data_IF_558646469851
#
_entry.id   IF_558646469851
#
_cell.length_a   1.000
_cell.length_b   1.000
_cell.length_c   1.000
_cell.angle_alpha   90.00
_cell.angle_beta   90.00
_cell.angle_gamma   90.00
#
_symmetry.space_group_name_H-M   'P 1'
#
loop_
_entity.id
_entity.type
_entity.pdbx_description
1 polymer ?
#
# COMPACT_ATOMS: atom_id res chain seq x y z
N UNK A 1 8.17 -3.23 -21.56
CA UNK A 1 6.64 -3.54 -21.55
C UNK A 1 5.84 -2.40 -21.88
N UNK A 2 4.82 -2.14 -22.54
CA UNK A 2 3.86 -1.08 -21.85
C UNK A 2 2.88 -1.33 -21.23
N UNK A 3 2.55 -1.20 -20.19
CA UNK A 3 2.04 -1.12 -18.94
C UNK A 3 0.32 -0.83 -19.15
N UNK A 4 0.13 0.12 -20.42
CA UNK A 4 -1.25 0.53 -20.44
C UNK A 4 -1.53 1.69 -19.20
N UNK A 5 -0.83 2.40 -18.79
CA UNK A 5 -1.49 3.09 -17.66
C UNK A 5 -1.60 4.12 -17.59
N UNK A 6 -1.38 4.70 -19.11
CA UNK A 6 -1.58 6.15 -19.37
C UNK A 6 -3.38 6.50 -19.36
N UNK A 7 -3.68 7.52 -18.52
CA UNK A 7 -4.78 8.14 -18.45
C UNK A 7 -5.81 7.42 -17.46
N UNK A 8 -5.13 6.44 -16.76
CA UNK A 8 -5.81 5.82 -15.41
C UNK A 8 -5.67 6.76 -14.15
N UNK A 9 -6.48 6.72 -13.17
CA UNK A 9 -6.74 7.15 -12.03
C UNK A 9 -6.03 6.26 -10.88
N UNK A 10 -5.09 7.25 -9.98
CA UNK A 10 -5.10 6.39 -8.63
C UNK A 10 -4.84 6.92 -7.47
N UNK A 11 -5.68 6.57 -6.29
CA UNK A 11 -5.87 6.77 -5.26
C UNK A 11 -4.75 5.98 -4.20
N UNK A 12 -3.27 6.81 -3.78
CA UNK A 12 -2.31 6.29 -2.76
C UNK A 12 -2.16 7.06 -1.69
N UNK A 13 -3.02 6.12 -0.82
CA UNK A 13 -2.67 6.24 0.97
C UNK A 13 -1.10 6.03 1.36
N UNK A 14 -1.02 6.46 2.11
CA UNK A 14 0.90 6.97 3.24
C UNK A 14 1.68 7.27 1.89
N UNK A 15 1.53 8.02 0.71
CA UNK A 15 2.32 8.59 -0.25
C UNK A 15 3.18 9.54 0.43
N UNK A 16 3.45 9.78 1.50
CA UNK A 16 4.18 11.23 2.01
C UNK A 16 5.99 10.32 2.31
N UNK A 17 6.48 8.86 2.58
CA UNK A 17 7.65 8.58 2.48
C UNK A 17 7.82 6.92 2.17
N UNK A 18 8.91 6.72 1.74
CA UNK A 18 9.19 5.28 1.63
C UNK A 18 8.36 4.83 0.70
N UNK A 19 7.51 3.27 1.06
CA UNK A 19 6.84 2.31 0.09
C UNK A 19 5.67 3.33 -0.43
N UNK A 20 5.26 4.15 -0.17
CA UNK A 20 3.98 4.62 -0.37
C UNK A 20 4.39 5.56 -1.41
N UNK A 21 5.51 6.43 -1.04
CA UNK A 21 5.90 7.42 -2.68
C UNK A 21 6.79 7.06 -3.19
N UNK A 22 7.42 6.20 -3.01
CA UNK A 22 7.96 5.09 -4.27
C UNK A 22 6.85 4.88 -5.64
N UNK A 23 6.14 3.84 -4.58
CA UNK A 23 4.55 3.60 -5.42
C UNK A 23 3.92 5.00 -6.33
N UNK A 24 3.61 5.66 -5.50
CA UNK A 24 3.26 7.45 -6.48
C UNK A 24 3.99 7.43 -7.66
N UNK A 25 5.25 7.65 -7.58
CA UNK A 25 6.38 8.19 -8.60
C UNK A 25 6.07 7.10 -9.75
N UNK A 26 6.19 6.01 -8.83
CA UNK A 26 6.21 4.50 -10.68
C UNK A 26 4.72 5.17 -11.21
N UNK A 27 4.09 5.24 -10.00
CA UNK A 27 2.43 5.05 -10.81
C UNK A 27 2.49 6.69 -11.59
N UNK A 28 2.90 7.36 -11.48
CA UNK A 28 3.45 8.86 -12.43
C UNK A 28 4.16 8.77 -13.39
N UNK A 29 5.33 7.69 -13.59
CA UNK A 29 5.87 7.85 -14.55
C UNK A 29 5.47 7.06 -15.24
N UNK A 30 4.71 6.26 -15.21
CA UNK A 30 3.35 5.57 -16.18
C UNK A 30 2.30 6.36 -16.94
N UNK A 31 2.22 7.51 -16.17
CA UNK A 31 1.07 8.73 -16.89
C UNK A 31 -0.07 8.29 -16.10
N UNK A 32 -0.22 7.74 -15.04
CA UNK A 32 -1.13 7.96 -14.21
C UNK A 32 -1.46 8.82 -13.52
N UNK A 33 -2.75 9.36 -13.48
CA UNK A 33 -3.19 10.65 -12.83
C UNK A 33 -3.10 10.19 -11.04
N UNK A 34 -2.65 11.29 -10.18
CA UNK A 34 -2.53 10.65 -8.98
C UNK A 34 -3.50 11.35 -7.85
N UNK A 35 -4.28 10.94 -7.06
CA UNK A 35 -4.61 11.21 -5.72
C UNK A 35 -3.65 10.66 -5.28
N UNK A 36 -3.14 12.05 -3.50
CA UNK A 36 -2.43 11.02 -3.00
C UNK A 36 -2.52 11.85 -1.41
N UNK A 37 -2.86 10.77 -0.70
CA UNK A 37 -2.74 11.43 0.96
C UNK A 37 -1.93 10.26 2.18
N UNK A 38 -1.39 11.35 3.21
CA UNK A 38 -0.91 11.08 4.06
C UNK A 38 -1.26 12.36 5.49
N UNK A 39 -0.50 12.16 6.83
CA UNK A 39 -0.68 13.34 7.62
C UNK A 39 0.01 14.32 7.51
N UNK A 40 1.21 14.14 6.79
CA UNK A 40 1.73 15.25 6.41
C UNK A 40 1.92 15.86 5.19
N UNK A 41 1.15 17.15 5.29
CA UNK A 41 0.82 17.65 3.61
C UNK A 41 2.22 18.30 3.28
N UNK A 42 2.99 19.14 3.78
CA UNK A 42 4.25 18.93 2.95
C UNK A 42 5.00 18.39 2.69
N UNK A 43 5.20 17.14 3.53
CA UNK A 43 6.01 15.86 2.60
C UNK A 43 5.16 15.11 1.25
N UNK A 44 3.96 15.82 0.82
CA UNK A 44 3.24 15.56 -0.40
C UNK A 44 3.17 16.61 -1.18
N UNK A 45 3.63 17.75 -0.85
CA UNK A 45 3.92 19.07 -1.68
C UNK A 45 5.54 18.77 -2.28
N UNK A 46 6.32 18.14 -1.46
CA UNK A 46 7.77 17.63 -2.15
C UNK A 46 7.50 16.55 -2.85
N UNK A 47 6.64 15.38 -2.99
CA UNK A 47 6.46 14.84 -3.68
C UNK A 47 5.83 15.22 -4.72
N UNK A 48 4.71 16.01 -5.28
CA UNK A 48 4.35 16.69 -6.18
C UNK A 48 5.29 17.15 -7.19
N UNK A 49 6.18 17.91 -6.41
CA UNK A 49 7.57 18.57 -7.14
C UNK A 49 8.23 17.50 -7.25
N UNK A 50 8.96 16.73 -6.86
CA UNK A 50 9.85 15.78 -7.66
C UNK A 50 8.95 15.31 -8.58
N UNK A 51 7.56 14.83 -8.98
CA UNK A 51 7.27 14.49 -9.73
C UNK A 51 6.46 14.94 -11.34
N UNK A 52 6.33 16.26 -11.05
CA UNK A 52 6.55 17.74 -11.82
C UNK A 52 7.63 17.63 -12.58
N UNK A 53 8.96 17.55 -11.91
CA UNK A 53 10.09 17.22 -12.34
C UNK A 53 10.43 16.49 -12.99
N UNK A 54 9.99 15.69 -13.04
CA UNK A 54 10.27 13.78 -13.39
C UNK A 54 9.37 13.82 -15.00
N UNK A 55 8.48 15.47 -14.89
CA UNK A 55 7.76 15.17 -16.21
C UNK A 55 6.29 14.89 -15.85
N UNK A 56 5.79 14.02 -14.82
CA UNK A 56 4.46 13.59 -14.34
C UNK A 56 3.50 15.08 -14.47
N UNK A 57 2.24 14.53 -14.31
CA UNK A 57 1.19 15.31 -13.71
C UNK A 57 1.40 15.67 -12.11
N UNK A 58 0.77 16.81 -11.99
CA UNK A 58 0.72 17.20 -10.14
C UNK A 58 -0.17 16.57 -9.62
N UNK A 59 0.62 15.77 -8.58
CA UNK A 59 -0.83 14.90 -7.95
C UNK A 59 -1.95 15.63 -7.61
N UNK A 60 -3.32 15.37 -7.23
CA UNK A 60 -4.11 16.18 -6.17
C UNK A 60 -3.62 15.57 -4.86
N UNK A 61 -3.69 16.92 -3.92
CA UNK A 61 -3.27 16.14 -2.23
C UNK A 61 -3.92 16.58 -1.59
N UNK A 62 -4.19 15.33 -0.76
CA UNK A 62 -5.63 15.16 0.44
C UNK A 62 -4.92 15.09 1.77
N UNK A 63 -4.37 15.69 2.29
CA UNK A 63 -3.90 15.52 3.71
C UNK A 63 -4.92 14.90 4.21
N UNK A 64 -4.68 13.79 5.09
CA UNK A 64 -5.54 13.12 6.04
C UNK A 64 -4.79 12.42 7.02
N UNK A 65 -5.35 12.35 8.65
CA UNK A 65 -5.23 11.24 9.19
C UNK A 65 -6.22 9.68 8.75
N UNK A 66 -5.81 8.74 8.74
CA UNK A 66 -7.04 7.67 8.38
C UNK A 66 -6.88 7.20 10.00
N UNK A 67 -6.67 7.39 10.99
CA UNK A 67 -7.24 7.09 12.36
C UNK A 67 -8.47 7.54 12.25
N UNK A 68 -9.52 9.42 12.12
CA UNK A 68 -10.00 9.60 12.11
C UNK A 68 -11.47 8.79 11.68
N UNK A 69 -12.20 9.08 12.05
CA UNK A 69 -13.40 8.06 12.03
C UNK A 69 -14.05 8.04 10.42
N UNK A 70 -14.88 9.36 9.92
CA UNK A 70 -15.09 9.55 8.95
C UNK A 70 -14.05 10.08 7.76
N UNK A 71 -12.58 9.37 7.93
CA UNK A 71 -11.76 9.79 6.99
C UNK A 71 -11.71 8.92 5.78
N UNK A 72 -12.26 7.33 5.79
CA UNK A 72 -12.57 6.82 4.98
C UNK A 72 -13.62 7.07 3.57
N UNK A 73 -14.61 7.67 4.56
CA UNK A 73 -15.79 8.38 3.57
C UNK A 73 -15.50 9.48 2.81
N UNK A 74 -14.83 10.53 3.64
CA UNK A 74 -14.51 12.15 3.07
C UNK A 74 -13.25 11.58 2.00
N UNK A 75 -12.38 10.48 2.02
CA UNK A 75 -11.28 10.53 1.24
C UNK A 75 -11.99 10.32 0.14
N UNK A 76 -12.35 8.76 -0.11
CA UNK A 76 -13.26 8.68 -1.08
C UNK A 76 -14.11 9.27 -1.94
N UNK A 77 -14.74 9.92 -1.08
CA UNK A 77 -15.69 11.41 -2.17
C UNK A 77 -14.69 11.71 -2.62
N UNK A 78 -14.00 12.94 -2.09
CA UNK A 78 -12.86 13.88 -2.23
C UNK A 78 -11.89 13.18 -3.70
N UNK A 79 -11.90 12.14 -3.39
CA UNK A 79 -10.64 11.54 -4.36
C UNK A 79 -11.62 11.48 -5.68
N UNK A 80 -12.63 10.77 -5.49
CA UNK A 80 -13.35 10.78 -7.01
C UNK A 80 -13.75 11.81 -7.49
N UNK A 81 -14.11 13.38 -6.68
CA UNK A 81 -14.21 14.63 -6.94
C UNK A 81 -13.50 15.54 -7.81
N UNK A 82 -12.03 15.04 -7.38
CA UNK A 82 -10.74 15.23 -8.30
C UNK A 82 -10.11 14.47 -9.30
N UNK A 83 -10.64 13.58 -9.11
CA UNK A 83 -9.99 12.71 -10.74
C UNK A 83 -10.98 12.33 -11.01
N UNK A 84 -12.46 12.53 -11.17
CA UNK A 84 -13.66 12.22 -12.11
C UNK A 84 -14.08 10.89 -11.63
N UNK A 85 -13.01 9.72 -11.46
CA UNK A 85 -12.57 8.30 -11.18
C UNK A 85 -11.95 8.16 -9.98
N UNK A 86 -11.94 6.81 -9.80
CA UNK A 86 -10.37 5.84 -9.41
C UNK A 86 -10.32 4.58 -9.69
N UNK A 87 -9.48 4.32 -10.77
CA UNK A 87 -9.56 3.25 -11.20
C UNK A 87 -8.67 2.21 -10.30
N UNK A 88 -7.90 2.96 -9.77
CA UNK A 88 -6.42 2.17 -9.04
C UNK A 88 -6.49 2.49 -7.44
N UNK A 89 -6.71 1.42 -6.36
CA UNK A 89 -6.18 2.09 -5.03
C UNK A 89 -5.09 1.31 -4.23
N UNK A 90 -4.66 2.24 -3.99
CA UNK A 90 -3.39 1.88 -3.13
C UNK A 90 -2.89 1.67 -2.17
N UNK A 91 -3.54 1.01 -0.59
CA UNK A 91 -3.61 0.81 0.69
C UNK A 91 -2.48 0.68 0.99
N UNK A 92 -1.35 1.82 1.59
CA UNK A 92 -0.43 1.88 1.51
C UNK A 92 0.03 2.20 2.88
N UNK A 93 -1.03 3.35 3.99
CA UNK A 93 -1.39 3.59 4.77
C UNK A 93 -0.93 2.70 5.72
N UNK A 94 -0.41 2.71 7.11
CA UNK A 94 0.00 1.54 8.04
C UNK A 94 1.14 1.91 8.84
N UNK A 95 1.29 1.38 9.78
CA UNK A 95 2.52 1.37 10.85
C UNK A 95 2.52 -0.17 11.81
N UNK A 96 3.79 -0.33 11.63
CA UNK A 96 4.31 -1.64 12.85
C UNK A 96 3.90 -1.11 13.96
N UNK A 97 3.20 -2.10 15.32
CA UNK A 97 3.07 -2.37 16.42
C UNK A 97 3.76 -3.07 17.09
N UNK A 98 4.82 -3.38 17.18
CA UNK A 98 5.39 -4.22 18.09
C UNK A 98 4.96 -4.45 19.52
N UNK A 99 4.69 -5.28 20.39
CA UNK A 99 3.89 -5.48 21.28
C UNK A 99 4.25 -6.51 22.40
N UNK A 100 4.32 -6.31 23.60
CA UNK A 100 4.04 -7.53 24.43
C UNK A 100 2.58 -8.22 24.46
N UNK A 101 2.64 -9.59 25.11
CA UNK A 101 1.36 -9.82 25.20
C UNK A 101 0.56 -9.31 26.34
N UNK A 102 0.95 -8.54 27.03
CA UNK A 102 0.32 -7.83 28.58
C UNK A 102 -0.14 -6.38 28.01
N UNK A 103 -0.06 -6.20 26.36
CA UNK A 103 0.18 -4.92 25.96
C UNK A 103 -1.77 -4.76 26.12
N UNK A 104 -2.09 -3.32 26.19
CA UNK A 104 -3.47 -2.73 26.43
C UNK A 104 -4.28 -2.93 25.18
N UNK A 105 -5.49 -3.13 25.66
CA UNK A 105 -6.61 -3.04 24.24
C UNK A 105 -6.59 -1.66 23.32
N UNK A 106 -6.78 -0.52 24.14
CA UNK A 106 -6.18 0.35 23.48
C UNK A 106 -4.97 0.88 22.50
N UNK A 107 -3.98 0.03 22.34
CA UNK A 107 -3.09 -0.34 21.52
C UNK A 107 -3.08 -1.92 20.59
N UNK A 108 -4.26 -2.43 20.38
CA UNK A 108 -4.48 -3.51 19.44
C UNK A 108 -5.94 -2.88 18.99
N UNK A 109 -7.06 -1.77 19.60
CA UNK A 109 -7.92 -1.38 18.78
C UNK A 109 -7.24 -0.54 17.51
N UNK A 110 -6.36 0.15 18.16
CA UNK A 110 -5.30 1.33 17.23
C UNK A 110 -4.89 0.93 16.07
N UNK A 111 -4.55 0.08 16.03
CA UNK A 111 -3.43 -1.26 15.06
C UNK A 111 -4.39 -2.29 14.10
N UNK A 112 -5.14 -2.67 14.48
CA UNK A 112 -6.44 -2.93 14.46
C UNK A 112 -7.24 -2.06 13.13
N UNK A 113 -7.55 -1.01 13.92
CA UNK A 113 -8.57 0.33 13.03
C UNK A 113 -7.59 0.89 12.26
N UNK A 114 -6.14 1.65 12.31
CA UNK A 114 -5.42 1.61 11.04
C UNK A 114 -4.96 0.88 10.14
N UNK A 115 -4.99 -0.80 10.23
CA UNK A 115 -3.95 -1.77 9.36
C UNK A 115 -5.42 -2.32 8.97
N UNK A 116 -6.60 -2.50 8.97
CA UNK A 116 -7.29 -3.58 8.76
C UNK A 116 -9.08 -2.65 8.46
N UNK A 117 -8.98 -1.55 9.57
CA UNK A 117 -10.71 -1.27 9.43
C UNK A 117 -10.72 -0.17 8.50
N UNK A 118 -10.29 0.85 8.31
CA UNK A 118 -9.91 2.05 7.65
C UNK A 118 -9.42 1.77 6.11
N UNK A 119 -8.87 0.41 6.00
CA UNK A 119 -8.45 -0.07 4.36
C UNK A 119 -9.71 -0.88 4.40
N UNK A 120 -10.38 -1.46 4.74
CA UNK A 120 -11.33 -2.37 4.50
C UNK A 120 -12.37 -1.05 4.28
N UNK A 121 -12.48 0.10 5.08
CA UNK A 121 -13.74 1.00 4.57
C UNK A 121 -13.35 1.61 3.68
N UNK A 122 -12.14 2.44 3.55
CA UNK A 122 -11.90 3.31 2.37
C UNK A 122 -12.09 2.20 1.08
N UNK A 123 -11.45 1.10 0.91
CA UNK A 123 -12.15 0.25 -0.09
C UNK A 123 -13.47 -0.17 -0.29
N UNK A 124 -14.35 -0.66 0.38
CA UNK A 124 -15.80 -0.42 0.12
C UNK A 124 -16.11 0.37 0.24
N UNK A 125 -15.99 2.40 0.18
CA UNK A 125 -15.94 3.61 -0.47
C UNK A 125 -15.90 3.89 -1.96
N UNK A 126 -14.64 3.39 -2.65
CA UNK A 126 -14.36 3.02 -3.41
C UNK A 126 -14.98 1.96 -4.48
N UNK A 127 -15.89 1.25 -3.72
CA UNK A 127 -15.76 0.08 -4.62
C UNK A 127 -16.77 0.06 -5.67
N UNK A 128 -18.27 0.97 -5.25
CA UNK A 128 -19.30 1.54 -6.06
C UNK A 128 -18.78 2.20 -7.54
N UNK A 129 -17.77 3.05 -7.13
CA UNK A 129 -16.99 4.09 -8.36
C UNK A 129 -16.57 2.81 -9.69
N UNK A 130 -15.34 1.96 -8.76
CA UNK A 130 -14.84 0.86 -10.05
C UNK A 130 -16.22 -0.03 -9.97
N UNK A 131 -17.35 -0.92 -9.55
CA UNK A 131 -18.13 -1.56 -10.39
C UNK A 131 -19.03 -0.47 -11.10
N UNK A 132 -18.79 0.31 -11.32
CA UNK A 132 -19.70 1.43 -12.13
C UNK A 132 -19.09 1.36 -13.89
N UNK A 133 -17.99 1.49 -13.42
CA UNK A 133 -17.10 1.60 -14.69
C UNK A 133 -16.57 0.18 -15.21
N UNK A 134 -16.66 -1.05 -14.58
CA UNK A 134 -16.55 -2.19 -14.61
C UNK A 134 -15.32 -2.52 -14.74
N UNK A 135 -14.35 -1.76 -14.24
CA UNK A 135 -12.88 -2.05 -13.95
C UNK A 135 -12.04 -1.62 -12.72
N UNK A 136 -11.10 -2.15 -12.21
CA UNK A 136 -10.73 -2.00 -10.81
C UNK A 136 -9.13 -2.68 -10.41
N UNK A 137 -8.29 -2.06 -9.78
CA UNK A 137 -6.78 -2.44 -8.83
C UNK A 137 -7.15 -1.95 -7.69
N UNK A 138 -7.14 -2.60 -6.91
CA UNK A 138 -6.87 -2.70 -5.60
C UNK A 138 -5.63 -3.44 -5.05
N UNK A 139 -4.53 -2.84 -4.33
CA UNK A 139 -3.65 -3.31 -4.17
C UNK A 139 -3.34 -2.92 -2.39
N UNK A 140 -3.12 -3.82 -1.92
CA UNK A 140 -2.98 -3.63 -0.50
C UNK A 140 -0.96 -3.68 0.13
N UNK A 141 -0.80 -3.12 0.77
CA UNK A 141 0.52 -3.18 1.85
C UNK A 141 0.44 -3.63 2.92
N UNK A 142 0.42 -4.76 2.96
CA UNK A 142 0.65 -5.88 3.58
C UNK A 142 1.53 -5.69 5.11
N UNK A 143 1.77 -6.97 5.77
CA UNK A 143 3.32 -7.39 6.41
C UNK A 143 3.23 -8.58 6.28
N UNK A 144 4.69 -8.91 6.75
CA UNK A 144 5.22 -10.44 7.16
C UNK A 144 3.74 -11.45 7.18
N UNK A 145 3.67 -12.79 6.70
CA UNK A 145 2.92 -13.78 6.90
C UNK A 145 3.37 -14.83 8.12
N UNK A 146 4.78 -14.64 8.46
CA UNK A 146 5.57 -15.08 9.04
C UNK A 146 6.20 -14.58 10.19
N UNK A 147 5.74 -14.82 11.54
CA UNK A 147 6.28 -13.52 12.61
C UNK A 147 7.27 -14.24 13.58
N UNK A 148 8.25 -13.52 13.78
CA UNK A 148 8.99 -13.44 14.78
C UNK A 148 8.73 -13.20 16.24
N UNK A 149 7.43 -12.46 16.56
CA UNK A 149 6.99 -11.73 17.52
C UNK A 149 5.50 -11.65 17.50
N UNK A 150 5.31 -11.12 18.52
CA UNK A 150 4.58 -10.12 18.80
C UNK A 150 4.04 -8.90 18.23
N UNK A 151 2.96 -8.95 17.17
CA UNK A 151 3.13 -7.41 16.77
C UNK A 151 1.28 -7.45 16.24
N UNK A 152 0.90 -6.35 16.62
CA UNK A 152 -0.73 -5.83 16.55
C UNK A 152 -0.89 -5.70 15.26
N UNK A 153 -0.10 -4.82 14.81
CA UNK A 153 0.17 -4.68 12.86
C UNK A 153 -0.16 -5.85 12.41
N UNK A 154 0.58 -7.24 12.18
CA UNK A 154 0.47 -8.30 11.64
C UNK A 154 -0.54 -8.99 11.67
N UNK A 155 -1.07 -8.56 13.18
CA UNK A 155 -2.52 -9.62 12.71
C UNK A 155 -3.75 -8.88 12.30
N UNK A 156 -3.54 -7.30 12.54
CA UNK A 156 -4.40 -6.59 11.12
C UNK A 156 -4.35 -6.98 10.01
N UNK A 157 -3.09 -6.71 9.43
CA UNK A 157 -2.86 -7.26 8.16
C UNK A 157 -2.95 -8.75 7.52
N UNK A 158 -2.65 -9.45 8.46
CA UNK A 158 -3.18 -11.40 8.49
C UNK A 158 -4.79 -11.25 8.37
N UNK A 159 -5.75 -10.37 8.73
CA UNK A 159 -6.57 -10.01 8.19
C UNK A 159 -7.28 -9.59 7.10
N UNK A 160 -6.70 -8.71 6.69
CA UNK A 160 -6.89 -8.09 5.16
C UNK A 160 -6.46 -9.27 4.22
N UNK A 161 -5.83 -10.11 4.24
CA UNK A 161 -5.33 -11.68 3.34
C UNK A 161 -6.81 -12.07 3.10
N UNK A 162 -7.12 -12.23 4.10
CA UNK A 162 -8.39 -13.54 4.46
C UNK A 162 -9.72 -12.53 3.51
N UNK A 163 -10.15 -11.36 4.65
CA UNK A 163 -10.89 -10.20 4.20
C UNK A 163 -10.69 -10.07 2.27
N UNK A 164 -9.71 -9.84 1.45
CA UNK A 164 -9.20 -10.03 0.29
C UNK A 164 -9.78 -10.80 -0.34
N UNK A 165 -9.49 -11.80 0.03
CA UNK A 165 -9.49 -12.97 -0.81
C UNK A 165 -11.07 -13.66 -1.22
N UNK A 166 -11.62 -13.39 0.18
CA UNK A 166 -13.40 -13.15 0.28
C UNK A 166 -14.01 -11.83 -0.72
N UNK A 167 -13.52 -10.98 -0.87
CA UNK A 167 -13.86 -10.12 -1.64
C UNK A 167 -13.82 -10.01 -2.81
N UNK A 168 -12.39 -10.88 -2.97
CA UNK A 168 -12.46 -11.34 -4.84
C UNK A 168 -13.59 -11.74 -5.19
N UNK A 169 -13.88 -12.64 -4.52
CA UNK A 169 -15.30 -13.66 -5.07
C UNK A 169 -16.27 -12.85 -5.45
N UNK A 170 -16.32 -11.72 -4.96
CA UNK A 170 -17.77 -10.95 -4.88
C UNK A 170 -17.89 -9.59 -6.09
N UNK A 171 -16.50 -9.53 -6.51
CA UNK A 171 -16.37 -8.09 -7.28
C UNK A 171 -15.64 -8.36 -8.32
N UNK A 172 -14.59 -9.77 -8.82
CA UNK A 172 -14.35 -9.70 -9.74
C UNK A 172 -14.85 -10.24 -11.08
N UNK A 173 -16.60 -10.50 -11.12
CA UNK A 173 -17.02 -10.39 -11.99
C UNK A 173 -17.47 -8.73 -12.97
N UNK A 174 -16.81 -7.54 -11.96
CA UNK A 174 -17.03 -6.78 -12.50
C UNK A 174 -15.42 -5.94 -13.01
N UNK A 175 -14.50 -6.25 -13.59
CA UNK A 175 -13.49 -6.39 -13.85
C UNK A 175 -12.04 -6.00 -12.93
N UNK A 176 -12.91 -5.95 -11.34
CA UNK A 176 -12.10 -5.90 -10.30
C UNK A 176 -11.46 -7.29 -9.79
N UNK A 177 -9.35 -6.41 -9.78
CA UNK A 177 -8.79 -7.35 -9.25
C UNK A 177 -8.23 -6.66 -7.51
N UNK A 178 -8.04 -7.79 -6.78
CA UNK A 178 -7.58 -7.60 -5.35
C UNK A 178 -6.50 -8.31 -4.95
N UNK A 179 -4.91 -7.64 -4.43
CA UNK A 179 -3.92 -8.44 -4.48
C UNK A 179 -3.47 -7.57 -2.92
N UNK A 180 -2.28 -8.57 -2.48
CA UNK A 180 -1.63 -7.52 -1.52
C UNK A 180 -0.03 -8.09 -1.50
N UNK A 181 0.93 -7.22 -1.58
CA UNK A 181 1.87 -7.41 -1.50
C UNK A 181 2.41 -6.92 -0.17
N UNK A 182 3.20 -8.03 0.41
CA UNK A 182 3.78 -7.78 1.97
C UNK A 182 5.11 -7.64 1.29
N UNK A 183 5.48 -6.33 1.82
CA UNK A 183 6.94 -6.11 2.20
C UNK A 183 7.97 -7.32 3.32
N UNK A 184 9.06 -7.39 2.45
CA UNK A 184 9.87 -7.71 3.63
C UNK A 184 10.95 -6.57 4.39
N UNK A 185 12.26 -6.75 4.69
CA UNK A 185 12.69 -5.50 5.18
C UNK A 185 13.07 -4.54 3.81
N UNK A 186 12.33 -3.27 3.68
CA UNK A 186 12.43 -2.26 2.92
C UNK A 186 13.25 -1.48 3.68
N UNK A 187 13.71 -0.61 2.90
CA UNK A 187 14.67 0.90 3.09
C UNK A 187 13.64 1.86 3.45
N UNK A 188 13.39 2.51 4.35
CA UNK A 188 12.25 3.51 4.83
C UNK A 188 13.36 4.58 6.05
N UNK A 189 12.72 5.58 5.81
CA UNK A 189 13.17 6.84 7.18
C UNK A 189 12.80 5.98 8.64
N UNK A 190 11.92 4.66 8.47
CA UNK A 190 11.47 4.30 9.80
C UNK A 190 13.03 3.16 9.71
N UNK A 191 13.13 2.30 9.19
CA UNK A 191 13.87 1.81 9.65
C UNK A 191 15.65 2.49 9.67
N UNK A 192 15.63 3.62 9.05
CA UNK A 192 16.90 4.38 8.99
C UNK A 192 16.87 4.74 10.44
N UNK A 193 15.68 5.49 10.85
CA UNK A 193 15.79 5.26 12.61
C UNK A 193 15.54 4.29 13.92
N UNK A 194 14.99 3.34 13.44
CA UNK A 194 15.11 2.43 14.31
C UNK A 194 16.19 1.64 14.64
N UNK A 195 17.29 1.10 13.41
CA UNK A 195 17.83 0.45 13.31
C UNK A 195 20.04 1.31 12.47
N UNK A 196 20.29 0.68 13.22
CA UNK A 196 21.68 1.22 12.94
C UNK A 196 22.61 0.70 11.55
N UNK A 197 23.11 0.98 11.33
CA UNK A 197 23.98 0.91 9.59
C UNK A 197 24.33 -1.03 10.13
N UNK A 198 25.43 -0.86 11.05
CA UNK A 198 25.67 -1.92 11.45
C UNK A 198 24.31 -3.34 12.01
N UNK A 199 23.21 -3.17 12.55
CA UNK A 199 22.21 -4.08 12.71
C UNK A 199 21.52 -4.60 11.68
N UNK A 200 21.49 -3.35 11.13
CA UNK A 200 21.57 -4.00 9.19
C UNK A 200 22.00 -4.81 8.78
N UNK A 201 23.15 -4.87 8.41
CA UNK A 201 24.30 -5.60 8.12
C UNK A 201 23.93 -6.77 8.08
N UNK A 202 23.84 -6.85 10.00
CA UNK A 202 24.04 -7.86 10.48
C UNK A 202 22.83 -9.25 10.26
N UNK A 203 21.38 -8.25 10.23
CA UNK A 203 20.60 -9.33 9.93
C UNK A 203 20.49 -9.17 8.28
N UNK A 204 21.09 -8.66 7.78
CA UNK A 204 20.83 -8.88 6.02
C UNK A 204 21.32 -9.81 6.02
N UNK A 205 22.98 -9.78 6.25
CA UNK A 205 23.27 -11.45 6.28
C UNK A 205 23.11 -12.72 6.80
N UNK A 206 22.19 -12.65 8.33
CA UNK A 206 22.11 -13.71 8.31
C UNK A 206 20.90 -13.74 8.01
N UNK A 207 19.82 -13.36 7.73
CA UNK A 207 18.52 -13.83 7.14
C UNK A 207 17.56 -13.28 5.90
N UNK A 208 18.20 -12.41 5.01
CA UNK A 208 18.11 -12.27 3.72
C UNK A 208 18.71 -12.90 2.99
N UNK A 209 18.15 -13.65 1.77
CA UNK A 209 18.73 -14.57 0.94
C UNK A 209 19.45 -14.10 0.04
N UNK A 210 19.01 -12.50 0.02
CA UNK A 210 19.70 -11.78 -1.36
C UNK A 210 20.84 -10.88 -0.70
N UNK A 211 21.19 -10.83 0.91
CA UNK A 211 22.16 -10.34 1.61
C UNK A 211 21.89 -8.47 2.12
N UNK A 212 20.64 -8.19 1.56
CA UNK A 212 20.78 -6.71 1.73
C UNK A 212 19.24 -7.03 1.91
N UNK A 213 18.90 -5.53 2.57
CA UNK A 213 17.34 -4.34 2.59
C UNK A 213 17.03 -4.48 1.01
N UNK A 214 16.19 -4.64 0.97
CA UNK A 214 15.47 -3.83 -0.76
C UNK A 214 14.96 -2.39 -0.38
N UNK A 215 14.71 -2.05 -1.97
CA UNK A 215 14.51 -0.40 -1.94
C UNK A 215 12.83 -0.63 -2.07
N UNK A 216 12.67 1.05 -1.75
CA UNK A 216 10.83 1.23 -1.64
C UNK A 216 10.96 1.08 -3.67
N UNK A 217 11.79 1.08 -4.19
CA UNK A 217 11.23 1.36 -5.43
C UNK A 217 11.24 -0.28 -6.35
N UNK A 218 11.86 -1.28 -5.66
CA UNK A 218 11.49 -2.70 -6.01
C UNK A 218 10.30 -3.04 -5.92
N UNK A 219 9.57 -2.78 -4.50
CA UNK A 219 8.42 -2.77 -4.47
C UNK A 219 7.50 -2.48 -4.93
N UNK A 220 7.81 -1.03 -5.47
CA UNK A 220 7.00 -0.16 -6.11
C UNK A 220 6.68 -0.75 -7.62
N UNK A 221 7.77 -1.52 -8.14
CA UNK A 221 7.83 -1.90 -9.54
C UNK A 221 6.95 -3.22 -9.61
N UNK A 222 6.35 -4.05 -8.45
CA UNK A 222 5.66 -5.13 -8.26
C UNK A 222 3.92 -4.01 -8.51
N UNK A 223 3.80 -3.37 -7.63
CA UNK A 223 2.59 -2.68 -7.37
C UNK A 223 1.93 -1.87 -8.66
N UNK A 224 3.42 -1.15 -9.56
CA UNK A 224 2.65 -0.83 -10.31
C UNK A 224 2.60 -1.96 -11.90
N UNK A 225 3.12 -3.21 -11.75
CA UNK A 225 2.75 -4.25 -12.70
C UNK A 225 1.21 -4.37 -12.20
N UNK A 226 1.18 -5.05 -11.23
CA UNK A 226 -0.78 -5.24 -10.43
C UNK A 226 -1.40 -4.34 -10.95
N UNK A 227 -1.07 -2.97 -10.81
CA UNK A 227 -2.36 -1.87 -11.32
C UNK A 227 -2.61 -1.75 -13.14
N UNK A 228 -1.47 -2.40 -13.28
CA UNK A 228 -1.61 -3.34 -15.50
C UNK A 228 -3.30 -3.73 -15.37
N UNK A 229 -4.09 -3.52 -16.64
CA UNK A 229 -4.42 -3.96 -17.24
C UNK A 229 -4.38 -5.57 -17.55
N UNK A 230 -2.92 -5.76 -17.53
CA UNK A 230 -2.43 -6.38 -18.14
C UNK A 230 -2.02 -7.56 -17.11
N UNK A 231 -2.00 -7.54 -15.77
CA UNK A 231 -2.40 -7.88 -14.21
C UNK A 231 -3.62 -8.40 -13.94
N UNK A 232 -4.62 -8.50 -14.99
CA UNK A 232 -6.00 -8.68 -15.02
C UNK A 232 -6.48 -10.11 -14.81
N UNK A 233 -5.74 -11.10 -14.79
CA UNK A 233 -5.83 -12.59 -14.13
C UNK A 233 -5.05 -12.78 -13.10
N UNK A 234 -4.10 -12.09 -12.57
CA UNK A 234 -3.13 -11.72 -10.82
C UNK A 234 -4.64 -11.33 -10.20
N UNK A 235 -5.18 -12.35 -8.99
CA UNK A 235 -6.51 -11.74 -8.77
C UNK A 235 -6.57 -12.66 -6.95
N UNK A 236 -6.55 -12.40 -5.78
CA UNK A 236 -6.65 -12.43 -4.85
C UNK A 236 -5.50 -13.56 -4.28
N UNK A 237 -4.30 -12.69 -4.74
CA UNK A 237 -3.18 -13.20 -4.57
C UNK A 237 -2.33 -12.32 -3.09
N UNK A 238 -1.25 -13.40 -2.84
CA UNK A 238 -0.23 -12.37 -1.80
C UNK A 238 1.02 -12.46 -2.78
N UNK A 239 1.93 -11.44 -3.09
CA UNK A 239 3.30 -11.56 -3.70
C UNK A 239 4.36 -10.82 -3.00
N UNK A 240 4.92 -12.09 -2.57
CA UNK A 240 6.05 -11.17 -0.99
C UNK A 240 7.13 -10.52 -2.09
N UNK A 241 7.51 -9.31 -1.63
CA UNK A 241 8.94 -8.76 -2.05
C UNK A 241 9.86 -8.38 -1.01
N UNK A 242 10.76 -9.98 -0.68
CA UNK A 242 11.00 -9.54 0.35
C UNK A 242 12.52 -10.31 0.07
N UNK A 243 12.82 -10.72 -0.87
CA UNK A 243 14.74 -11.02 -1.13
C UNK A 243 14.61 -12.23 -0.68
N UNK A 244 13.91 -13.12 -0.95
CA UNK A 244 13.28 -14.70 0.25
C UNK A 244 13.55 -14.94 1.44
N UNK A 245 13.44 -13.83 1.89
CA UNK A 245 13.63 -14.14 3.63
C UNK A 245 11.92 -14.62 4.52
N UNK A 246 11.02 -14.60 3.50
CA UNK A 246 10.20 -15.85 4.00
C UNK A 246 10.72 -17.24 4.22
N UNK A 247 10.42 -18.48 4.99
CA UNK A 247 10.69 -19.29 4.86
C UNK A 247 9.65 -20.55 4.33
N UNK A 248 8.74 -20.10 4.05
CA UNK A 248 7.89 -21.67 3.61
C UNK A 248 7.26 -20.76 2.57
N UNK A 249 7.27 -22.04 1.83
CA UNK A 249 6.52 -21.92 0.28
C UNK A 249 5.01 -21.23 0.07
N UNK A 250 4.72 -21.11 0.56
CA UNK A 250 2.91 -21.32 0.77
C UNK A 250 2.16 -20.55 2.08
#
# INVERSE_FOLDING_TARGET
>A
MDLQLKGKTALVTGASQGIGRAIAKGLAAEGVELVVTARRGDELEKLSAEIVKAGGKAPHILPMDMLAEDTPKILARDAIKAAGQIDILVNCAGASTPIGWEAADDIWEKAMTLNFTRVRQLTHAILPDMISHQWGRIINITGKSETVGLNASFSAKAGIHAWQKGLTREVSKHGITINAVPPGRIMSEQILRLYSEKDRAEFSAAEIPTGRYGEPEELAVVVVFLASPLAGYVNGVLIPVDGGLRRYSF
#
